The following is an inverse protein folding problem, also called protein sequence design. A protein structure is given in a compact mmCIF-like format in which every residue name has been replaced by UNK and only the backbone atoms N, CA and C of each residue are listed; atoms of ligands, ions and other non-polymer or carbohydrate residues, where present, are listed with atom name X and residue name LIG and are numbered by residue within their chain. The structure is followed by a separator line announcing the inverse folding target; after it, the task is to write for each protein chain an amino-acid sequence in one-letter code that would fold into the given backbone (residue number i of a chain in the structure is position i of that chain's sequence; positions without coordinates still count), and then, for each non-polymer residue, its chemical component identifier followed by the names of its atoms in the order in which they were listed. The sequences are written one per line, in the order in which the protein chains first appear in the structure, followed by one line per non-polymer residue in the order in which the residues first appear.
data_IF_142017304142
#
_entry.id   IF_142017304142
#
_cell.length_a   1.000
_cell.length_b   1.000
_cell.length_c   1.000
_cell.angle_alpha   90.00
_cell.angle_beta   90.00
_cell.angle_gamma   90.00
#
_symmetry.space_group_name_H-M   'P 1'
#
loop_
_entity.id
_entity.type
_entity.pdbx_description
1 polymer ?
#
# COMPACT_ATOMS: atom_id res chain seq x y z
N UNK A 1 16.61 28.53 7.04
CA UNK A 1 16.79 26.91 6.98
C UNK A 1 15.44 26.45 7.47
N UNK A 2 14.22 26.17 6.64
CA UNK A 2 13.26 25.39 7.45
C UNK A 2 13.33 23.74 7.86
N UNK A 3 12.97 23.53 9.31
CA UNK A 3 12.97 22.22 9.41
C UNK A 3 12.08 21.41 8.64
N UNK A 4 12.54 20.48 7.75
CA UNK A 4 11.70 19.37 7.12
C UNK A 4 11.17 17.97 7.81
N UNK A 5 10.50 17.34 7.77
CA UNK A 5 9.93 16.30 8.02
C UNK A 5 9.84 15.39 7.01
N UNK A 6 10.23 14.38 6.92
CA UNK A 6 9.97 13.17 6.01
C UNK A 6 8.86 12.25 6.69
N UNK A 7 7.54 12.28 5.97
CA UNK A 7 6.72 11.44 6.92
C UNK A 7 6.15 10.71 6.45
N UNK A 8 6.05 9.29 6.25
CA UNK A 8 5.84 8.16 5.87
C UNK A 8 4.08 8.42 6.08
N UNK A 9 3.41 7.70 4.92
CA UNK A 9 1.30 7.93 5.21
C UNK A 9 1.30 6.50 4.27
N UNK A 10 -0.11 5.98 4.94
CA UNK A 10 -0.61 4.60 4.54
C UNK A 10 -1.41 4.89 3.15
N UNK A 11 -1.57 4.10 2.36
CA UNK A 11 -1.85 2.51 2.32
C UNK A 11 -0.63 2.21 1.89
N UNK A 12 -0.02 3.55 0.95
CA UNK A 12 1.25 2.36 -0.21
C UNK A 12 2.58 3.05 0.39
N UNK A 13 2.82 3.26 1.74
CA UNK A 13 3.91 4.00 1.82
C UNK A 13 4.77 4.97 1.64
N UNK A 14 3.67 6.03 1.05
CA UNK A 14 4.61 7.41 0.32
C UNK A 14 5.36 7.93 1.20
N UNK A 15 6.31 8.23 0.99
CA UNK A 15 6.58 9.49 1.83
C UNK A 15 6.76 10.87 1.44
N UNK A 16 6.39 11.82 2.35
CA UNK A 16 5.80 13.26 1.83
C UNK A 16 6.73 13.88 2.96
N UNK A 17 7.48 15.50 2.26
CA UNK A 17 7.99 15.85 2.88
C UNK A 17 6.84 17.26 3.53
N UNK A 18 7.14 17.36 4.63
CA UNK A 18 5.95 18.37 5.37
C UNK A 18 6.96 19.34 6.51
N UNK A 19 6.75 20.89 6.46
CA UNK A 19 7.24 21.80 7.22
C UNK A 19 7.08 21.20 8.58
N UNK A 20 8.26 21.38 9.46
CA UNK A 20 7.78 21.61 10.70
C UNK A 20 7.58 23.05 11.86
N UNK A 21 6.66 23.00 11.70
CA UNK A 21 6.14 24.60 12.35
C UNK A 21 5.48 24.68 14.01
N UNK A 22 6.01 23.19 13.94
CA UNK A 22 5.14 23.40 15.36
C UNK A 22 5.63 23.99 16.86
N UNK A 23 6.94 24.35 16.42
CA UNK A 23 7.88 24.59 17.42
C UNK A 23 8.27 23.78 18.13
N UNK A 24 8.12 22.29 18.37
CA UNK A 24 8.87 21.48 18.92
C UNK A 24 9.44 20.57 17.81
N UNK A 25 10.86 20.09 18.51
CA UNK A 25 11.97 18.94 17.62
C UNK A 25 10.76 17.73 17.77
N UNK A 26 10.61 17.20 16.19
CA UNK A 26 10.04 15.86 15.93
C UNK A 26 11.18 15.19 15.40
N UNK A 27 11.01 13.78 16.09
CA UNK A 27 11.95 12.74 15.92
C UNK A 27 12.01 11.61 14.31
N UNK A 28 12.78 10.93 14.18
CA UNK A 28 12.65 10.16 13.82
C UNK A 28 12.00 8.52 14.92
N UNK A 29 10.53 8.04 14.25
CA UNK A 29 9.71 7.01 15.36
C UNK A 29 8.22 8.38 16.06
N UNK A 30 8.20 9.41 15.96
CA UNK A 30 7.30 9.89 16.18
C UNK A 30 6.27 9.70 14.81
N UNK A 31 4.86 10.19 16.11
CA UNK A 31 3.78 9.99 14.92
C UNK A 31 3.17 11.30 14.83
N UNK A 32 2.89 11.41 13.73
CA UNK A 32 1.88 13.24 13.52
C UNK A 32 0.65 13.37 12.38
N UNK A 33 0.21 13.96 12.56
CA UNK A 33 -1.01 14.25 12.00
C UNK A 33 -1.06 15.20 10.84
N UNK A 34 -1.02 14.71 9.39
CA UNK A 34 -0.89 15.44 8.54
C UNK A 34 -2.00 15.36 7.74
N UNK A 35 -1.85 16.48 6.66
CA UNK A 35 -2.81 16.36 5.35
C UNK A 35 -1.88 15.51 3.98
N UNK A 36 -2.79 14.23 3.98
CA UNK A 36 -2.69 13.32 2.79
C UNK A 36 -3.71 14.05 1.59
N UNK A 37 -3.26 13.35 0.85
CA UNK A 37 -3.94 13.44 -0.87
C UNK A 37 -5.84 13.51 -0.35
N UNK A 38 -5.90 12.77 0.48
CA UNK A 38 -7.67 12.68 0.87
C UNK A 38 -8.04 12.93 2.33
N UNK A 39 -7.17 14.01 2.88
CA UNK A 39 -7.52 14.28 3.99
C UNK A 39 -6.88 13.93 4.97
N UNK A 40 -6.94 13.99 6.48
CA UNK A 40 -6.16 13.86 7.72
C UNK A 40 -6.18 12.64 7.70
N UNK A 41 -4.47 12.38 7.92
CA UNK A 41 -4.04 11.08 8.20
C UNK A 41 -2.86 10.96 9.21
N UNK A 42 -2.69 9.59 9.71
CA UNK A 42 -1.61 9.71 10.60
C UNK A 42 -0.35 9.21 9.72
N UNK A 43 0.72 10.03 10.08
CA UNK A 43 1.96 9.55 9.32
C UNK A 43 3.06 9.56 10.30
N UNK A 44 4.14 8.83 9.82
CA UNK A 44 5.43 8.11 10.77
C UNK A 44 6.21 9.39 10.35
N UNK A 45 7.11 9.44 11.42
CA UNK A 45 8.56 10.28 10.73
C UNK A 45 9.41 9.57 10.43
N UNK A 46 9.99 9.30 9.40
CA UNK A 46 11.14 8.94 8.93
C UNK A 46 12.71 9.70 9.73
N UNK A 47 12.55 10.79 8.91
CA UNK A 47 14.09 11.54 9.21
C UNK A 47 13.38 13.34 9.22
N UNK A 48 14.09 13.98 9.93
CA UNK A 48 14.11 15.59 10.04
C UNK A 48 15.67 15.96 8.80
N UNK A 49 15.12 16.97 8.05
CA UNK A 49 16.21 17.56 7.09
C UNK A 49 16.15 18.89 6.77
N UNK A 50 16.98 19.86 6.63
CA UNK A 50 16.59 21.12 6.80
C UNK A 50 17.09 21.45 4.73
N UNK A 51 15.66 22.23 4.77
CA UNK A 51 15.83 22.79 3.48
C UNK A 51 15.78 24.35 3.02
N UNK A 52 15.64 24.84 1.92
CA UNK A 52 15.78 26.51 1.55
C UNK A 52 14.65 26.44 1.25
N UNK A 53 13.78 25.41 0.77
CA UNK A 53 12.47 25.72 0.19
C UNK A 53 11.46 25.58 1.28
N UNK A 54 10.10 26.37 0.85
CA UNK A 54 9.17 27.05 1.76
C UNK A 54 7.71 26.59 1.22
N UNK A 55 7.54 25.42 0.10
CA UNK A 55 6.69 24.95 -0.87
C UNK A 55 5.31 23.82 -0.07
N UNK A 56 6.42 23.50 0.97
CA UNK A 56 5.80 22.08 1.60
C UNK A 56 4.67 22.44 2.31
N UNK A 57 3.81 21.44 2.54
CA UNK A 57 2.80 21.50 3.30
C UNK A 57 2.84 21.31 4.84
N UNK A 58 2.39 22.03 6.24
CA UNK A 58 2.57 21.91 7.43
C UNK A 58 2.87 21.01 8.00
N UNK A 59 2.92 20.03 9.08
CA UNK A 59 2.71 19.32 10.09
C UNK A 59 1.90 19.54 10.57
N UNK A 60 0.23 19.34 11.07
CA UNK A 60 -0.79 19.84 11.80
C UNK A 60 -0.30 19.82 13.18
N UNK A 61 0.22 19.05 13.51
CA UNK A 61 0.36 18.19 14.62
C UNK A 61 1.12 16.97 15.17
N UNK A 62 1.59 16.83 16.43
CA UNK A 62 1.94 15.67 17.11
C UNK A 62 0.97 15.00 17.35
N UNK A 63 0.96 13.80 16.97
CA UNK A 63 -0.06 12.43 17.36
C UNK A 63 -0.38 12.29 18.56
N UNK A 64 -1.68 12.47 19.08
CA UNK A 64 -2.15 12.38 20.67
C UNK A 64 -2.60 10.91 20.51
N UNK A 65 -2.48 10.35 21.72
CA UNK A 65 -3.09 9.16 22.22
C UNK A 65 -4.46 9.10 21.80
N UNK A 66 -5.57 10.27 21.48
CA UNK A 66 -6.97 10.24 21.20
C UNK A 66 -6.97 9.80 19.39
N UNK A 67 -5.55 10.12 18.80
CA UNK A 67 -5.59 9.83 17.64
C UNK A 67 -5.36 8.58 16.95
N UNK A 68 -4.57 7.87 17.98
CA UNK A 68 -4.07 6.42 18.08
C UNK A 68 -5.07 5.67 18.27
N UNK A 69 -6.19 6.35 19.17
CA UNK A 69 -7.00 5.37 19.34
C UNK A 69 -8.12 5.72 17.67
N UNK A 70 -8.49 6.47 17.34
CA UNK A 70 -9.32 6.95 16.53
C UNK A 70 -8.63 6.26 14.99
N UNK A 71 -7.34 5.85 14.82
CA UNK A 71 -6.54 5.12 14.31
C UNK A 71 -6.93 3.46 14.39
N UNK A 72 -6.88 3.39 15.77
CA UNK A 72 -7.27 1.51 15.75
C UNK A 72 -8.76 1.36 15.80
N UNK A 73 -9.68 2.40 16.04
CA UNK A 73 -11.05 2.32 15.49
C UNK A 73 -11.37 2.27 13.63
N UNK A 74 -10.30 3.02 13.03
CA UNK A 74 -10.54 3.36 11.66
C UNK A 74 -9.84 1.81 11.21
N UNK A 75 -9.45 0.88 11.90
CA UNK A 75 -8.54 0.20 10.98
C UNK A 75 -10.30 -1.12 11.23
N UNK A 76 -10.50 -1.23 12.14
CA UNK A 76 -11.98 -1.92 12.07
C UNK A 76 -13.20 -1.36 11.69
N UNK A 77 -12.87 -0.43 11.10
CA UNK A 77 -14.15 0.11 10.07
C UNK A 77 -13.52 -0.14 8.55
N UNK A 78 -12.78 0.20 8.16
CA UNK A 78 -12.01 -0.36 7.03
C UNK A 78 -11.76 -2.22 6.54
N UNK A 79 -11.88 -2.90 7.43
CA UNK A 79 -12.37 -3.84 7.49
C UNK A 79 -13.51 -4.50 6.91
N UNK A 80 -14.90 -3.66 8.11
CA UNK A 80 -16.05 -4.24 7.59
C UNK A 80 -16.34 -3.29 6.15
N UNK A 81 -15.54 -2.54 6.01
CA UNK A 81 -16.03 -1.58 4.82
C UNK A 81 -15.31 -2.60 3.34
N UNK A 82 -14.13 -2.85 3.89
CA UNK A 82 -13.36 -3.99 2.92
C UNK A 82 -14.57 -5.42 2.41
N UNK A 83 -14.60 -5.74 3.40
CA UNK A 83 -15.48 -7.43 3.25
C UNK A 83 -17.36 -6.77 2.53
N UNK A 84 -17.74 -5.97 3.02
CA UNK A 84 -18.85 -5.35 2.85
C UNK A 84 -19.09 -5.07 1.22
N UNK A 85 -18.17 -3.83 0.61
CA UNK A 85 -17.65 -3.57 -0.63
C UNK A 85 -17.13 -5.14 -1.53
N UNK A 86 -15.98 -5.93 -0.93
CA UNK A 86 -16.06 -7.55 -2.09
C UNK A 86 -17.09 -7.81 -2.06
N UNK A 87 -18.29 -7.84 -1.20
CA UNK A 87 -19.32 -8.69 -1.60
C UNK A 87 -20.39 -8.02 -2.38
N UNK A 88 -20.24 -6.69 -2.54
CA UNK A 88 -21.19 -5.88 -3.18
C UNK A 88 -20.81 -6.22 -4.54
N UNK A 89 -19.10 -5.78 -5.29
CA UNK A 89 -18.66 -6.07 -6.09
C UNK A 89 -19.09 -7.25 -6.84
N UNK A 90 -19.00 -8.60 -6.01
CA UNK A 90 -19.46 -9.60 -6.56
C UNK A 90 -20.48 -9.68 -6.77
N UNK A 91 -21.76 -9.45 -6.25
CA UNK A 91 -22.89 -9.82 -6.75
C UNK A 91 -23.73 -8.72 -7.36
N UNK A 92 -22.75 -7.72 -8.09
CA UNK A 92 -22.76 -6.53 -9.31
C UNK A 92 -22.11 -7.22 -10.50
N UNK A 93 -20.84 -7.92 -10.22
CA UNK A 93 -20.08 -8.53 -10.90
C UNK A 93 -19.57 -7.25 -11.29
N UNK A 94 -18.66 -6.61 -10.74
CA UNK A 94 -17.56 -5.30 -11.80
C UNK A 94 -16.33 -5.93 -11.85
N UNK A 95 -16.16 -5.49 -13.12
CA UNK A 95 -14.65 -6.02 -13.21
C UNK A 95 -13.55 -5.38 -12.83
N UNK A 96 -13.64 -5.50 -11.64
CA UNK A 96 -12.49 -4.60 -10.73
C UNK A 96 -11.92 -5.72 -9.75
N UNK A 97 -10.86 -5.31 -8.92
CA UNK A 97 -10.34 -6.03 -7.77
C UNK A 97 -10.15 -4.87 -6.69
N UNK A 98 -10.71 -4.98 -5.97
CA UNK A 98 -10.61 -4.43 -4.84
C UNK A 98 -9.22 -4.82 -4.35
N UNK A 99 -7.89 -3.52 -3.49
CA UNK A 99 -6.58 -3.48 -3.09
C UNK A 99 -6.64 -3.12 -1.99
N UNK A 100 -6.97 -1.87 -1.31
CA UNK A 100 -7.13 -1.29 0.10
C UNK A 100 -8.49 -0.26 0.23
N UNK A 101 -9.18 -0.84 1.12
CA UNK A 101 -9.87 0.45 2.16
C UNK A 101 -9.13 1.33 3.05
N UNK A 102 -8.83 2.56 2.85
CA UNK A 102 -8.50 3.88 3.95
C UNK A 102 -9.59 4.62 4.39
N UNK A 103 -9.95 4.53 5.81
CA UNK A 103 -10.55 5.40 6.23
C UNK A 103 -9.62 7.23 6.51
N UNK A 104 -10.14 8.14 6.47
CA UNK A 104 -9.63 9.49 6.86
C UNK A 104 -9.09 9.42 8.57
N UNK A 105 -8.29 10.09 9.43
CA UNK A 105 -8.71 10.10 10.52
C UNK A 105 -9.94 10.29 11.26
N UNK A 106 -10.14 11.50 10.92
CA UNK A 106 -11.53 12.15 11.17
C UNK A 106 -12.94 11.69 10.29
N UNK A 107 -12.70 10.15 10.10
CA UNK A 107 -13.45 9.38 9.30
C UNK A 107 -14.56 10.02 8.60
N UNK A 108 -14.39 11.39 8.04
CA UNK A 108 -15.37 11.86 7.18
C UNK A 108 -14.92 11.57 5.55
N UNK A 109 -14.37 10.71 5.41
CA UNK A 109 -13.68 9.65 4.17
C UNK A 109 -13.66 8.65 4.38
N UNK A 110 -14.11 7.21 3.32
CA UNK A 110 -13.90 6.07 2.74
C UNK A 110 -13.29 6.05 1.85
N UNK A 111 -12.14 5.98 1.40
CA UNK A 111 -11.56 5.27 -0.04
C UNK A 111 -11.20 3.67 -0.18
N UNK A 112 -11.73 3.48 -1.45
CA UNK A 112 -11.80 1.85 -1.98
C UNK A 112 -10.62 2.53 -2.93
N UNK A 113 -9.89 1.92 -2.80
CA UNK A 113 -8.31 1.35 -4.00
C UNK A 113 -8.62 0.54 -4.56
N UNK A 114 -8.55 0.06 -6.08
CA UNK A 114 -8.61 -0.75 -6.87
C UNK A 114 -8.00 -0.51 -8.08
N UNK A 115 -7.89 -2.03 -8.59
CA UNK A 115 -7.30 -2.08 -9.88
C UNK A 115 -8.81 -2.49 -11.20
N UNK A 116 -8.57 -1.83 -12.43
CA UNK A 116 -9.62 -2.29 -13.61
C UNK A 116 -9.01 -2.53 -14.77
N UNK A 117 -8.71 -3.11 -15.56
CA UNK A 117 -8.13 -2.86 -16.86
C UNK A 117 -8.98 -1.52 -17.74
N UNK A 118 -10.39 -1.46 -17.52
CA UNK A 118 -11.04 -0.15 -17.96
C UNK A 118 -11.75 0.91 -17.30
N UNK A 119 -12.70 1.71 -17.72
CA UNK A 119 -13.29 2.18 -17.00
C UNK A 119 -14.56 1.58 -16.61
N UNK A 120 -14.80 1.50 -15.10
CA UNK A 120 -15.89 0.95 -14.56
C UNK A 120 -17.23 1.92 -14.21
N UNK A 121 -18.48 1.38 -14.33
CA UNK A 121 -19.29 2.01 -14.03
C UNK A 121 -20.02 1.37 -12.29
N UNK A 122 -19.28 1.89 -11.54
CA UNK A 122 -19.40 2.01 -10.22
C UNK A 122 -20.27 2.67 -9.00
N UNK A 123 -21.52 3.10 -10.01
CA UNK A 123 -22.31 4.40 -9.17
C UNK A 123 -23.13 3.42 -8.65
N UNK A 124 -22.91 2.21 -8.69
CA UNK A 124 -24.62 1.71 -7.98
C UNK A 124 -23.68 0.73 -6.67
N UNK A 125 -22.70 0.72 -6.86
CA UNK A 125 -21.64 0.44 -6.07
C UNK A 125 -21.24 1.60 -4.73
N UNK A 126 -21.11 2.53 -5.07
CA UNK A 126 -21.39 4.08 -4.34
C UNK A 126 -22.73 3.78 -3.34
N UNK A 127 -23.29 3.90 -3.71
CA UNK A 127 -25.12 3.74 -3.28
C UNK A 127 -25.41 3.01 -2.10
N UNK A 128 -24.49 1.84 -2.16
CA UNK A 128 -24.66 0.71 -1.49
C UNK A 128 -23.73 1.21 -0.48
N UNK A 129 -22.39 1.48 -0.82
CA UNK A 129 -21.26 1.94 0.56
C UNK A 129 -21.76 3.23 1.06
N UNK A 130 -22.48 4.22 0.91
CA UNK A 130 -23.04 5.28 1.01
C UNK A 130 -24.03 5.24 1.99
N UNK A 131 -25.12 4.23 1.37
CA UNK A 131 -25.84 4.05 2.69
C UNK A 131 -25.78 3.17 4.21
N UNK A 132 -24.81 2.39 3.85
CA UNK A 132 -23.87 1.19 5.00
C UNK A 132 -23.49 2.22 5.72
N UNK A 133 -22.57 3.17 5.04
CA UNK A 133 -21.58 3.93 6.22
C UNK A 133 -21.79 5.14 6.68
N UNK A 134 -22.39 5.78 5.71
CA UNK A 134 -23.04 7.43 5.98
C UNK A 134 -22.02 8.26 5.97
N UNK A 135 -21.05 7.43 5.46
CA UNK A 135 -19.73 8.84 5.17
C UNK A 135 -19.75 8.90 3.81
N UNK A 136 -18.86 10.03 3.40
CA UNK A 136 -18.00 10.48 2.06
C UNK A 136 -17.37 9.09 1.26
N UNK A 137 -17.71 8.36 0.48
CA UNK A 137 -17.71 7.18 -0.44
C UNK A 137 -16.60 8.42 -1.89
N UNK A 138 -15.05 7.54 -1.41
CA UNK A 138 -14.30 7.70 -2.36
C UNK A 138 -13.62 6.46 -3.35
N UNK A 139 -13.75 6.12 -4.84
CA UNK A 139 -13.52 5.06 -5.19
C UNK A 139 -12.10 5.69 -6.00
N UNK A 140 -11.18 4.87 -6.11
CA UNK A 140 -9.82 5.62 -6.39
C UNK A 140 -8.97 4.05 -7.28
N UNK A 141 -9.39 4.21 -8.91
CA UNK A 141 -8.88 3.51 -9.40
C UNK A 141 -6.73 3.64 -9.19
N UNK A 142 -6.26 2.72 -8.99
CA UNK A 142 -4.71 2.63 -9.27
C UNK A 142 -4.02 2.16 -10.26
N UNK A 143 -2.90 1.98 -10.49
CA UNK A 143 -1.97 1.33 -11.43
C UNK A 143 -1.59 0.10 -11.20
N UNK A 144 -1.06 -0.73 -12.36
CA UNK A 144 -0.63 -1.88 -12.01
C UNK A 144 0.82 -1.45 -11.35
N UNK A 145 1.27 -0.65 -10.79
CA UNK A 145 2.54 -0.64 -10.30
C UNK A 145 2.34 -0.59 -8.94
N UNK A 146 1.15 0.97 -8.25
CA UNK A 146 1.00 0.78 -7.15
C UNK A 146 0.31 -0.47 -6.60
N UNK A 147 -0.01 -1.30 -7.31
CA UNK A 147 -0.67 -2.60 -7.04
C UNK A 147 0.41 -3.64 -6.51
N UNK A 148 1.51 -3.72 -7.69
CA UNK A 148 2.56 -4.53 -6.80
C UNK A 148 3.30 -3.64 -6.23
N UNK A 149 3.65 -2.53 -6.28
CA UNK A 149 4.05 -1.51 -4.85
C UNK A 149 3.21 -1.92 -3.27
N UNK A 150 2.26 -1.91 -3.78
CA UNK A 150 1.37 -2.78 -2.40
C UNK A 150 1.34 -3.93 -1.94
N UNK A 151 1.17 -4.61 -2.56
CA UNK A 151 1.46 -6.70 -2.56
C UNK A 151 3.43 -6.97 -2.41
N UNK A 152 3.80 -6.03 -3.14
CA UNK A 152 5.37 -6.18 -2.97
C UNK A 152 5.13 -7.69 -4.20
N UNK A 153 6.88 -8.41 -3.61
CA UNK A 153 6.78 -9.73 -4.79
C UNK A 153 8.46 -9.26 -4.72
N UNK A 154 8.81 -10.77 -5.32
CA UNK A 154 10.68 -11.12 -5.40
C UNK A 154 10.36 -11.03 -6.99
N UNK A 155 11.30 -9.95 -7.37
CA UNK A 155 11.61 -9.85 -8.84
C UNK A 155 12.63 -10.88 -9.34
N UNK A 156 13.03 -10.97 -10.42
CA UNK A 156 13.35 -11.79 -11.36
C UNK A 156 15.33 -12.54 -10.99
N UNK A 157 15.64 -10.78 -10.36
CA UNK A 157 17.17 -10.75 -9.82
C UNK A 157 16.99 -11.64 -8.21
N UNK A 158 16.01 -12.06 -7.83
CA UNK A 158 15.84 -12.83 -6.45
C UNK A 158 16.22 -12.03 -5.12
N UNK A 159 15.49 -10.80 -5.85
CA UNK A 159 15.35 -9.67 -4.64
C UNK A 159 14.12 -8.88 -4.41
N UNK A 160 13.67 -8.19 -3.46
CA UNK A 160 12.41 -7.58 -3.46
C UNK A 160 12.00 -6.54 -4.48
N UNK A 161 10.59 -6.58 -4.73
CA UNK A 161 10.67 -5.55 -5.95
C UNK A 161 10.82 -4.08 -5.81
N UNK A 162 11.80 -3.76 -6.64
CA UNK A 162 12.02 -2.49 -6.20
C UNK A 162 10.98 -1.36 -6.07
N UNK A 163 10.01 -1.55 -6.70
CA UNK A 163 8.42 -0.75 -6.42
C UNK A 163 8.03 -0.63 -5.20
N UNK A 164 8.60 -1.35 -3.84
CA UNK A 164 8.20 -1.49 -2.98
C UNK A 164 9.27 -1.45 -2.42
N UNK A 165 10.41 -1.44 -2.16
CA UNK A 165 11.75 -1.07 -1.69
C UNK A 165 12.50 0.24 -1.64
N UNK A 166 12.20 1.05 -3.11
CA UNK A 166 12.96 2.39 -2.71
C UNK A 166 11.98 3.22 -3.70
N UNK A 167 11.16 2.96 -4.11
CA UNK A 167 10.11 4.18 -4.83
C UNK A 167 9.31 4.89 -4.22
N UNK A 168 8.93 5.51 -3.60
CA UNK A 168 7.80 6.69 -3.20
C UNK A 168 6.86 7.18 -4.29
N UNK A 169 7.87 7.67 -5.40
CA UNK A 169 7.20 8.32 -6.46
C UNK A 169 7.04 7.84 -7.75
N UNK A 170 6.52 7.29 -8.89
CA UNK A 170 7.09 6.88 -10.19
C UNK A 170 6.92 7.77 -11.13
N UNK A 171 8.72 8.11 -11.20
CA UNK A 171 8.98 8.97 -12.27
C UNK A 171 8.66 7.63 -13.32
N UNK A 172 8.92 8.76 -15.22
CA UNK A 172 8.93 8.18 -16.23
C UNK A 172 10.30 7.11 -16.42
N UNK A 173 10.30 6.08 -16.94
CA UNK A 173 11.27 5.34 -17.30
C UNK A 173 10.90 4.69 -18.81
N UNK A 174 12.41 4.69 -19.40
CA UNK A 174 12.64 4.97 -20.92
C UNK A 174 13.13 3.71 -21.58
N UNK A 175 12.75 3.28 -22.50
CA UNK A 175 13.72 2.29 -23.30
C UNK A 175 15.34 3.03 -23.71
N UNK A 176 15.26 4.07 -23.61
CA UNK A 176 16.74 4.87 -23.78
C UNK A 176 17.37 4.83 -22.68
N UNK A 177 16.80 4.64 -21.44
CA UNK A 177 17.77 4.62 -20.21
C UNK A 177 18.36 2.92 -20.46
N UNK A 178 17.55 1.74 -20.44
CA UNK A 178 18.04 0.80 -21.09
C UNK A 178 19.09 0.99 -22.01
N UNK A 179 18.64 1.30 -23.25
CA UNK A 179 20.37 1.44 -24.24
C UNK A 179 21.37 1.99 -23.52
N UNK A 180 21.19 3.13 -23.09
CA UNK A 180 22.36 3.68 -22.36
C UNK A 180 23.44 3.13 -21.30
N UNK A 181 22.68 2.24 -21.02
CA UNK A 181 23.00 0.93 -19.64
C UNK A 181 23.57 0.31 -20.43
N UNK A 182 23.80 -0.05 -21.91
CA UNK A 182 23.95 -1.18 -22.52
C UNK A 182 23.38 -2.45 -22.13
N UNK A 183 22.13 -2.34 -21.59
CA UNK A 183 21.20 -3.50 -21.36
C UNK A 183 20.69 -4.39 -22.77
N UNK A 184 20.98 -5.08 -22.57
CA UNK A 184 19.85 -6.36 -23.78
C UNK A 184 18.44 -6.05 -23.78
N UNK A 185 18.17 -5.23 -24.86
CA UNK A 185 16.99 -4.99 -24.96
C UNK A 185 15.43 -6.39 -25.49
N UNK A 186 15.69 -7.47 -24.30
CA UNK A 186 14.59 -7.95 -23.85
C UNK A 186 13.39 -8.01 -23.18
N UNK A 187 12.14 -7.77 -23.64
CA UNK A 187 11.05 -7.21 -22.99
C UNK A 187 11.22 -8.21 -21.78
N UNK A 188 11.07 -9.38 -21.48
CA UNK A 188 10.82 -10.40 -20.27
C UNK A 188 12.42 -9.83 -19.37
N UNK A 189 13.05 -9.30 -19.80
CA UNK A 189 14.57 -8.92 -19.30
C UNK A 189 14.22 -7.28 -18.32
N UNK A 190 13.97 -6.48 -19.15
CA UNK A 190 13.44 -4.77 -18.82
C UNK A 190 12.16 -4.81 -18.05
N UNK A 191 11.03 -5.80 -18.48
CA UNK A 191 9.89 -6.20 -17.14
C UNK A 191 9.99 -6.51 -15.92
N UNK A 192 9.05 -5.73 -15.36
CA UNK A 192 9.08 -6.10 -13.64
C UNK A 192 7.88 -6.61 -13.62
N UNK A 193 7.63 -7.38 -12.21
CA UNK A 193 6.57 -8.41 -11.56
C UNK A 193 5.24 -7.65 -12.42
N UNK A 194 5.55 -6.29 -12.41
CA UNK A 194 3.93 -5.18 -12.80
C UNK A 194 3.74 -5.05 -13.91
N UNK A 195 4.37 -5.95 -15.03
CA UNK A 195 4.82 -6.05 -16.87
C UNK A 195 4.78 -4.78 -17.21
N UNK A 196 5.27 -3.69 -16.04
CA UNK A 196 5.73 -2.26 -16.63
C UNK A 196 7.87 -2.46 -16.51
N UNK A 197 8.47 -1.42 -17.22
CA UNK A 197 9.67 -0.88 -17.00
C UNK A 197 10.16 -1.22 -15.85
N UNK A 198 11.16 -1.81 -15.28
CA UNK A 198 11.91 -1.91 -14.10
C UNK A 198 12.56 -0.77 -13.20
N UNK A 199 12.11 -0.32 -12.23
CA UNK A 199 12.11 0.90 -11.86
C UNK A 199 13.95 0.86 -11.13
N UNK A 200 14.67 -0.06 -10.84
CA UNK A 200 16.12 0.03 -11.38
C UNK A 200 16.81 0.93 -12.26
N UNK A 201 16.09 0.29 -13.78
CA UNK A 201 16.74 1.04 -14.99
C UNK A 201 16.57 2.46 -14.67
N UNK A 202 15.69 3.59 -13.79
CA UNK A 202 15.91 4.39 -13.95
C UNK A 202 16.86 5.02 -12.53
N UNK A 203 16.85 4.00 -11.85
CA UNK A 203 17.82 4.04 -10.40
C UNK A 203 18.83 4.68 -10.66
N UNK A 204 19.34 3.46 -11.24
CA UNK A 204 21.09 2.66 -11.79
C UNK A 204 21.46 4.18 -12.78
N UNK A 205 20.45 4.41 -13.67
CA UNK A 205 21.24 5.60 -14.42
C UNK A 205 21.49 7.13 -13.89
N UNK A 206 20.09 7.42 -13.12
CA UNK A 206 20.51 8.53 -12.43
C UNK A 206 20.99 8.28 -10.69
N UNK A 207 21.93 7.43 -10.47
CA UNK A 207 22.20 7.56 -9.02
C UNK A 207 21.05 7.42 -8.46
N UNK A 208 20.03 7.93 -8.78
CA UNK A 208 18.56 8.54 -7.89
C UNK A 208 18.44 7.67 -6.48
N UNK A 209 19.21 7.51 -5.30
CA UNK A 209 19.04 6.81 -4.19
C UNK A 209 17.47 7.83 -3.64
N UNK A 210 16.43 7.55 -4.17
CA UNK A 210 15.26 7.89 -3.05
C UNK A 210 15.44 7.39 -2.02
N UNK A 211 15.42 7.81 -0.93
CA UNK A 211 16.36 7.23 0.54
C UNK A 211 14.91 6.10 0.81
N UNK A 212 15.71 4.89 0.98
CA UNK A 212 15.62 3.38 1.21
C UNK A 212 15.09 3.96 3.16
N UNK A 213 14.20 3.94 3.30
CA UNK A 213 13.87 3.30 4.88
C UNK A 213 12.76 2.17 4.67
N UNK A 214 12.72 0.62 5.40
CA UNK A 214 12.46 0.12 5.70
C UNK A 214 10.89 0.26 6.42
N UNK A 215 10.21 -0.96 5.97
CA UNK A 215 8.35 -0.42 6.19
C UNK A 215 8.86 -1.50 7.75
N UNK A 216 9.75 -1.82 8.78
CA UNK A 216 10.02 -2.60 9.37
C UNK A 216 9.52 -1.66 11.13
N UNK A 217 9.19 -0.66 10.50
CA UNK A 217 9.20 0.54 11.91
C UNK A 217 7.36 0.53 12.29
N UNK A 218 6.89 0.43 11.43
CA UNK A 218 5.25 0.45 11.92
C UNK A 218 4.81 -0.61 12.66
N UNK A 219 5.29 -0.67 13.97
CA UNK A 219 4.87 -2.13 14.88
C UNK A 219 3.67 -0.90 15.85
N UNK A 220 2.48 -1.05 15.79
CA UNK A 220 2.20 -0.76 17.54
C UNK A 220 2.58 -1.43 18.20
N UNK A 221 3.24 -1.62 19.29
CA UNK A 221 3.63 -2.48 20.19
C UNK A 221 2.71 -3.32 20.48
N UNK A 222 2.68 -4.80 20.50
CA UNK A 222 2.20 -5.95 21.02
C UNK A 222 0.65 -6.16 20.33
N UNK A 223 0.85 -5.97 19.01
CA UNK A 223 -0.04 -7.66 18.81
C UNK A 223 0.58 -8.39 17.66
N UNK A 224 1.35 -9.83 18.00
CA UNK A 224 1.53 -10.52 17.14
C UNK A 224 0.61 -11.03 15.85
N UNK A 225 1.57 -11.40 14.63
CA UNK A 225 1.09 -11.89 13.27
C UNK A 225 -0.06 -11.04 12.20
N UNK A 226 0.32 -10.84 11.04
CA UNK A 226 -0.42 -10.84 9.96
C UNK A 226 -0.82 -11.50 9.74
N UNK A 227 -2.52 -12.24 10.16
CA UNK A 227 -3.26 -13.23 9.79
C UNK A 227 -3.61 -13.11 8.34
N UNK A 228 -3.35 -12.23 7.67
CA UNK A 228 -3.30 -12.28 6.06
C UNK A 228 -2.85 -13.28 4.99
N UNK A 229 -1.59 -14.49 5.80
CA UNK A 229 -0.83 -14.79 5.04
C UNK A 229 -1.71 -16.50 5.21
N UNK A 230 -2.30 -16.99 6.58
CA UNK A 230 -2.40 -18.37 6.24
C UNK A 230 -3.37 -19.19 6.19
N UNK A 231 -4.69 -18.16 5.24
CA UNK A 231 -5.96 -19.21 4.70
C UNK A 231 -5.71 -19.67 3.57
N UNK A 232 -4.45 -19.74 2.60
CA UNK A 232 -4.28 -20.24 1.23
C UNK A 232 -3.52 -21.66 1.68
N UNK A 233 -2.70 -21.78 2.60
CA UNK A 233 -1.75 -22.58 3.23
C UNK A 233 -3.15 -24.05 3.67
N UNK A 234 -4.32 -23.80 4.96
CA UNK A 234 -4.59 -24.44 5.53
C UNK A 234 -5.97 -25.09 4.51
N UNK A 235 -6.47 -24.43 3.79
CA UNK A 235 -7.47 -24.97 2.67
C UNK A 235 -6.16 -25.92 1.38
N UNK A 236 -5.16 -25.86 1.78
CA UNK A 236 -4.19 -26.52 0.52
C UNK A 236 -4.24 -28.09 1.58
N UNK A 237 -3.52 -27.93 2.48
CA UNK A 237 -3.65 -28.84 3.24
C UNK A 237 -4.75 -29.92 4.02
N UNK A 238 -5.80 -29.19 4.07
CA UNK A 238 -6.60 -29.93 4.18
C UNK A 238 -7.65 -30.84 3.31
N UNK A 239 -7.39 -30.36 1.65
CA UNK A 239 -7.81 -30.82 0.70
C UNK A 239 -6.64 -31.91 0.26
N UNK A 240 -5.62 -31.98 0.51
CA UNK A 240 -4.33 -33.20 0.39
C UNK A 240 -4.55 -34.22 1.49
N UNK A 241 -4.88 -33.71 2.47
CA UNK A 241 -4.88 -34.87 3.37
C UNK A 241 -6.61 -35.77 3.50
N UNK A 242 -7.54 -35.47 2.34
CA UNK A 242 -8.68 -35.76 2.46
C UNK A 242 -8.58 -36.85 0.88
N UNK A 243 -7.79 -36.73 0.32
CA UNK A 243 -7.26 -36.95 -1.03
C UNK A 243 -6.85 -38.42 -0.54
N UNK A 244 -5.56 -38.71 0.88
CA UNK A 244 -4.91 -39.71 0.88
C UNK A 244 -5.34 -40.80 1.91
N UNK A 245 -6.58 -40.19 2.26
CA UNK A 245 -7.48 -41.23 3.46
C UNK A 245 -8.56 -41.93 2.65
N UNK A 246 -8.48 -41.95 1.39
CA UNK A 246 -9.66 -42.38 0.40
C UNK A 246 -9.40 -43.72 -0.28
N UNK A 247 -8.29 -43.67 -0.29
CA UNK A 247 -7.06 -45.02 -1.47
C UNK A 247 -6.14 -45.61 -0.64
N UNK A 248 -6.45 -45.69 1.24
CA UNK A 248 -5.81 -46.44 2.29
C UNK A 248 -6.12 -47.81 2.25
N UNK A 249 -7.58 -48.26 2.00
CA UNK A 249 -8.23 -49.24 2.67
C UNK A 249 -8.82 -50.34 2.05
N UNK A 250 -7.74 -50.85 0.85
CA UNK A 250 -8.82 -53.05 0.73
C UNK A 250 -7.01 -53.21 0.45
N UNK A 251 -6.94 -53.94 1.44
CA UNK A 251 -6.56 -55.67 1.62
C UNK A 251 -5.63 -56.12 2.64
N UNK A 252 -6.36 -56.37 3.41
CA UNK A 252 -5.76 -58.21 4.10
C UNK A 252 -6.84 -58.62 4.76
N UNK A 253 -7.19 -60.00 3.64
CA UNK A 253 -7.92 -61.18 3.85
C UNK A 253 -7.25 -62.12 3.07
N UNK A 254 -6.34 -62.89 3.32
CA UNK A 254 -5.57 -64.45 3.98
C UNK A 254 -4.03 -64.64 3.74
#
# INVERSE_FOLDING_TARGET
MNNVVHVRVRPFGKVYRYLNNLGIELKKGDFVVVEGDFGLTLGYVIKTSFDSENTFKPVIRKATNEDMDDFQKNLLLEKEAWDFCLQRIKERQLPMKLLVVEAALDRKRIIFYFTAEGRIDFRELVRDLAAKFKTRIEMRQIGVRDEAKFLGGIGVCGREICCKTFVSFFKPISLKMAKDQEIVLNVSKLSGVCGRLKCCLRHEYYGEIEEIITDEEIFTQEEKEPEFKKFSLIIKEADDELIEESHGGKDESK
#
